data_IF_186661198380
#
_entry.id   IF_186661198380
#
_cell.length_a   1.000
_cell.length_b   1.000
_cell.length_c   1.000
_cell.angle_alpha   90.00
_cell.angle_beta   90.00
_cell.angle_gamma   90.00
#
_symmetry.space_group_name_H-M   'P 1'
#
loop_
_entity.id
_entity.type
_entity.pdbx_description
1 polymer ?
#
# COMPACT_ATOMS: atom_id res chain seq x y z
N UNK A 1 4.02 2.78 -8.98
CA UNK A 1 3.40 3.70 -8.10
C UNK A 1 3.88 5.01 -7.52
N UNK A 2 3.05 6.07 -7.36
CA UNK A 2 4.53 7.18 -6.39
C UNK A 2 3.52 8.16 -5.59
N UNK A 3 3.37 8.39 -4.60
CA UNK A 3 3.37 8.99 -3.37
C UNK A 3 4.07 9.71 -2.93
N UNK A 4 3.77 11.25 -2.08
CA UNK A 4 4.64 11.97 -1.15
C UNK A 4 3.54 11.32 0.41
N UNK A 5 4.09 11.40 1.42
CA UNK A 5 3.52 10.97 2.25
C UNK A 5 3.96 11.98 3.39
N UNK A 6 3.16 13.07 3.77
CA UNK A 6 3.53 14.25 4.70
C UNK A 6 3.85 14.05 5.91
N UNK A 7 4.73 14.53 6.22
CA UNK A 7 5.37 14.52 7.85
C UNK A 7 3.89 14.73 9.11
N UNK A 8 3.05 15.24 8.61
CA UNK A 8 1.80 15.72 9.21
C UNK A 8 0.92 15.03 9.62
N UNK A 9 0.81 14.01 10.92
CA UNK A 9 0.13 13.05 11.74
C UNK A 9 -1.43 12.91 10.78
N UNK A 10 -1.23 12.78 9.36
CA UNK A 10 -2.45 12.32 8.45
C UNK A 10 -2.54 10.56 8.65
N UNK A 11 -3.58 9.96 8.94
CA UNK A 11 -3.97 8.83 8.92
C UNK A 11 -3.25 7.59 8.29
N UNK A 12 -3.10 8.19 6.73
CA UNK A 12 -2.68 7.34 5.48
C UNK A 12 -2.39 7.93 4.44
N UNK A 13 -1.54 8.15 3.35
CA UNK A 13 -1.78 8.30 1.79
C UNK A 13 -2.09 7.41 1.07
N UNK A 14 -3.07 7.77 0.27
CA UNK A 14 -2.97 6.84 -0.96
C UNK A 14 -1.86 6.88 -1.95
N UNK A 15 -1.26 5.94 -2.68
CA UNK A 15 -0.65 5.88 -3.10
C UNK A 15 -0.68 4.75 -4.42
N UNK A 16 -1.99 4.71 -4.65
CA UNK A 16 -2.02 4.38 -6.23
C UNK A 16 -3.60 4.74 -6.65
N UNK A 17 -3.68 4.40 -8.18
CA UNK A 17 -4.95 5.39 -8.48
C UNK A 17 -5.97 3.16 -8.08
N UNK A 18 -7.40 3.78 -7.98
CA UNK A 18 -8.00 2.37 -7.76
C UNK A 18 -7.67 1.30 -8.73
N UNK A 19 -7.91 0.14 -8.07
CA UNK A 19 -7.78 -0.92 -9.25
C UNK A 19 -8.33 -2.34 -8.69
N UNK A 20 -8.83 -3.13 -9.23
CA UNK A 20 -9.64 -4.67 -9.15
C UNK A 20 -8.99 -5.28 -9.17
N UNK A 21 -9.24 -6.07 -7.78
CA UNK A 21 -8.75 -7.83 -7.65
C UNK A 21 -9.82 -8.74 -7.60
N UNK A 22 -9.43 -9.43 -8.71
CA UNK A 22 -10.69 -10.95 -8.77
C UNK A 22 -10.61 -11.64 -7.30
N UNK A 23 -11.15 -12.63 -7.47
CA UNK A 23 -11.42 -13.60 -6.51
C UNK A 23 -9.95 -14.45 -6.78
N UNK A 24 -9.55 -15.10 -5.47
CA UNK A 24 -8.55 -15.70 -5.56
C UNK A 24 -6.99 -15.05 -6.25
N UNK A 25 -7.34 -13.82 -6.48
CA UNK A 25 -6.07 -13.12 -6.59
C UNK A 25 -5.15 -12.29 -5.67
N UNK A 26 -3.88 -11.83 -5.35
CA UNK A 26 -3.02 -11.33 -4.37
C UNK A 26 -2.63 -10.36 -4.85
N UNK A 27 -2.23 -9.53 -4.01
CA UNK A 27 -1.82 -8.27 -4.20
C UNK A 27 -0.36 -8.17 -3.74
N UNK A 28 0.73 -7.83 -4.28
CA UNK A 28 2.46 -7.87 -3.70
C UNK A 28 2.42 -6.65 -4.36
N UNK A 29 3.29 -5.85 -3.10
CA UNK A 29 4.05 -4.46 -3.40
C UNK A 29 5.47 -4.97 -3.65
N UNK A 30 6.63 -3.65 -4.41
CA UNK A 30 7.92 -3.95 -3.64
C UNK A 30 7.95 -2.49 -3.66
N UNK A 31 8.63 -2.15 -2.39
CA UNK A 31 8.99 -0.56 -2.15
C UNK A 31 10.74 -0.47 -3.07
N UNK A 32 10.51 0.48 -3.75
CA UNK A 32 11.91 0.77 -4.60
C UNK A 32 12.82 1.95 -3.87
N UNK A 33 11.93 3.05 -3.28
CA UNK A 33 12.70 4.12 -2.78
C UNK A 33 11.64 5.02 -1.73
N UNK A 34 12.03 5.34 -0.42
CA UNK A 34 11.39 5.48 0.80
C UNK A 34 12.14 7.17 1.02
N UNK A 35 13.39 7.54 0.57
CA UNK A 35 14.71 8.28 1.48
C UNK A 35 15.37 7.35 2.07
N UNK A 36 15.23 6.12 2.25
CA UNK A 36 15.99 5.35 3.26
C UNK A 36 14.98 4.99 4.65
N UNK A 37 13.54 5.43 4.64
CA UNK A 37 13.06 5.65 5.98
C UNK A 37 11.65 3.98 5.56
N UNK A 38 11.47 3.30 6.59
CA UNK A 38 10.65 2.08 6.61
C UNK A 38 9.41 2.78 6.32
N UNK A 39 8.64 1.94 5.72
CA UNK A 39 7.29 2.87 5.33
C UNK A 39 5.87 1.23 5.69
N UNK A 40 5.34 1.29 5.94
CA UNK A 40 4.37 0.27 6.43
C UNK A 40 3.02 0.91 5.03
N UNK A 41 2.42 -0.53 4.61
CA UNK A 41 1.24 -0.32 3.58
C UNK A 41 0.57 -1.19 4.06
N UNK A 42 -1.21 -0.50 3.55
CA UNK A 42 -2.30 -1.54 3.48
C UNK A 42 -3.27 -1.49 2.65
N UNK A 43 -3.77 -2.61 2.11
CA UNK A 43 -4.74 -2.37 1.17
C UNK A 43 -6.14 -2.09 1.28
N UNK A 44 -6.89 -1.05 1.18
CA UNK A 44 -8.38 -0.25 1.72
C UNK A 44 -8.97 -0.57 0.34
N UNK A 45 -10.75 -0.17 0.26
CA UNK A 45 -11.67 -0.55 -0.35
C UNK A 45 -11.22 1.48 -0.97
N UNK A 46 -11.72 1.64 -2.15
CA UNK A 46 -11.36 2.68 -3.41
C UNK A 46 -12.26 3.59 -2.69
N UNK A 47 -12.03 4.49 -2.26
CA UNK A 47 -12.96 5.62 -1.87
C UNK A 47 -12.59 5.54 -0.35
N UNK A 48 -11.62 4.76 0.70
CA UNK A 48 -11.51 4.88 1.87
C UNK A 48 -12.41 3.30 2.51
N UNK A 49 -12.18 3.28 3.80
CA UNK A 49 -12.62 2.25 4.73
C UNK A 49 -11.73 1.76 5.87
N UNK A 50 -12.71 0.39 5.45
CA UNK A 50 -11.72 -0.77 6.71
C UNK A 50 -10.91 -1.72 6.15
N UNK A 51 -9.29 -1.43 6.53
CA UNK A 51 -8.33 -1.90 5.31
C UNK A 51 -8.79 -3.84 5.36
N UNK A 52 -8.19 -4.04 3.76
CA UNK A 52 -8.50 -5.60 3.79
C UNK A 52 -7.09 -5.96 4.08
N UNK A 53 -6.11 -5.56 4.50
CA UNK A 53 -5.21 -6.42 5.16
C UNK A 53 -3.60 -5.58 5.01
N UNK A 54 -2.50 -5.30 5.34
CA UNK A 54 -1.92 -4.62 6.12
C UNK A 54 -0.29 -5.45 6.04
N UNK A 55 0.77 -5.14 5.11
CA UNK A 55 2.36 -5.49 5.36
C UNK A 55 2.43 -5.46 6.95
N UNK A 56 2.91 -6.40 7.53
CA UNK A 56 2.64 -6.95 8.96
C UNK A 56 4.20 -6.17 9.51
N UNK A 57 4.78 -5.32 8.85
CA UNK A 57 6.21 -4.79 9.02
C UNK A 57 6.11 -3.52 8.33
N UNK A 58 6.95 -2.67 8.76
CA UNK A 58 7.75 -1.47 7.61
C UNK A 58 8.76 -1.94 6.60
N UNK A 59 8.01 -1.68 5.49
CA UNK A 59 9.20 -2.17 4.55
C UNK A 59 10.07 -1.47 4.26
N UNK A 60 11.65 -1.70 4.08
CA UNK A 60 12.37 -0.95 3.29
C UNK A 60 12.67 -1.17 1.81
N UNK A 61 13.29 0.18 1.42
CA UNK A 61 14.01 0.04 0.10
C UNK A 61 14.32 -1.45 -0.74
N UNK A 62 13.44 -1.49 -1.43
CA UNK A 62 13.88 -3.03 -1.89
C UNK A 62 13.45 -4.46 -1.68
N UNK A 63 12.80 -4.26 -0.56
CA UNK A 63 12.08 -5.22 -0.01
C UNK A 63 10.68 -5.26 -1.03
N UNK A 64 10.30 -6.69 -0.88
CA UNK A 64 8.78 -6.60 -1.70
C UNK A 64 7.89 -7.75 -0.28
N UNK A 65 6.49 -7.78 -0.48
CA UNK A 65 6.04 -8.05 0.40
C UNK A 65 4.17 -8.53 -0.40
N UNK A 66 3.55 -9.57 0.27
CA UNK A 66 2.53 -9.82 0.10
C UNK A 66 1.53 -8.63 1.06
N UNK A 67 0.66 -7.89 0.40
CA UNK A 67 -0.26 -7.03 1.09
C UNK A 67 -1.85 -7.40 1.80
N UNK A 68 -2.26 -8.13 0.28
CA UNK A 68 -3.60 -9.07 0.87
C UNK A 68 -3.91 -9.88 -0.13
N UNK A 69 -5.15 -11.01 0.29
CA UNK A 69 -5.23 -12.05 -0.94
C UNK A 69 -7.04 -11.95 -0.98
N UNK A 70 -7.49 -11.44 -1.60
CA UNK A 70 -8.97 -11.76 -2.28
C UNK A 70 -9.08 -12.94 -2.00
N UNK A 71 -9.66 -13.88 -0.62
CA UNK A 71 -10.31 -14.90 -0.41
C UNK A 71 -11.63 -14.65 -0.83
N UNK A 72 -12.10 -13.67 -0.84
CA UNK A 72 -13.90 -13.42 -1.09
C UNK A 72 -14.04 -13.93 -2.36
N UNK A 73 -15.80 -14.24 -2.73
CA UNK A 73 -16.06 -14.42 -3.75
C UNK A 73 -16.61 -13.94 -4.34
N UNK A 74 -16.00 -12.69 -4.23
CA UNK A 74 -16.09 -11.11 -5.31
C UNK A 74 -15.08 -10.75 -5.72
N UNK A 75 -15.00 -9.95 -7.03
CA UNK A 75 -13.79 -8.75 -7.56
C UNK A 75 -13.99 -7.44 -6.56
N UNK A 76 -13.17 -7.21 -5.66
CA UNK A 76 -12.94 -5.80 -4.75
C UNK A 76 -12.05 -4.56 -5.72
N UNK A 77 -12.64 -3.48 -5.83
CA UNK A 77 -12.26 -2.26 -6.21
C UNK A 77 -11.91 -1.93 -5.24
N UNK A 78 -10.05 -1.66 -4.96
CA UNK A 78 -9.25 -1.20 -4.30
C UNK A 78 -8.34 -0.32 -4.22
N UNK A 79 -7.65 0.19 -3.15
CA UNK A 79 -6.24 1.60 -3.00
C UNK A 79 -4.93 0.97 -2.62
N UNK A 80 -4.10 1.10 -2.70
CA UNK A 80 -3.25 0.69 -1.86
C UNK A 80 -2.82 2.29 -1.29
N UNK A 81 -2.78 2.21 0.23
CA UNK A 81 -2.26 3.23 1.28
C UNK A 81 -0.46 3.36 1.98
N UNK A 82 -0.56 3.91 2.23
CA UNK A 82 0.64 4.42 2.41
C UNK A 82 0.49 5.41 4.33
N UNK A 83 1.47 4.44 5.25
CA UNK A 83 1.22 4.86 6.77
C UNK A 83 2.89 5.42 6.82
N UNK A 84 3.13 6.10 7.48
CA UNK A 84 4.14 6.30 8.02
C UNK A 84 4.26 7.17 9.15
N UNK A 85 4.94 7.27 10.32
CA UNK A 85 5.27 7.61 11.89
C UNK A 85 6.25 8.89 11.98
N UNK A 86 6.50 9.05 10.65
CA UNK A 86 8.16 9.81 10.55
C UNK A 86 7.35 11.30 10.22
N UNK A 87 7.87 12.22 10.77
CA UNK A 87 7.47 13.45 10.11
C UNK A 87 8.10 14.38 9.25
N UNK A 88 8.68 13.68 8.06
CA UNK A 88 9.22 13.78 7.13
C UNK A 88 8.10 13.71 5.67
N UNK A 89 8.25 14.58 4.80
CA UNK A 89 7.86 14.09 3.51
C UNK A 89 8.26 12.93 3.16
N UNK A 90 8.20 12.02 2.67
CA UNK A 90 8.67 10.57 2.07
C UNK A 90 7.61 10.14 1.10
N UNK A 91 8.72 10.82 -0.25
CA UNK A 91 8.62 9.95 -1.69
C UNK A 91 8.47 8.70 -2.11
N UNK A 92 7.89 7.94 -1.99
CA UNK A 92 7.53 6.53 -1.79
C UNK A 92 7.23 6.04 -3.32
N UNK A 93 8.35 5.60 -4.11
CA UNK A 93 7.95 4.77 -5.69
C UNK A 93 7.97 3.21 -5.10
N UNK A 94 7.03 2.51 -5.73
CA UNK A 94 6.89 1.04 -5.86
C UNK A 94 6.28 0.81 -6.79
N UNK A 95 6.14 -0.77 -6.94
CA UNK A 95 5.62 -1.82 -7.97
C UNK A 95 4.86 -2.64 -7.40
N UNK A 96 3.31 -2.59 -8.11
CA UNK A 96 2.61 -3.06 -7.37
C UNK A 96 2.00 -4.13 -8.90
N UNK A 97 1.52 -5.82 -8.21
CA UNK A 97 1.61 -6.84 -9.50
C UNK A 97 0.45 -7.22 -8.43
N UNK A 98 -0.59 -8.13 -9.77
CA UNK A 98 -2.05 -8.52 -9.01
C UNK A 98 -1.57 -9.49 -9.92
N UNK A 99 -1.54 -10.61 -8.94
CA UNK A 99 -1.66 -12.12 -9.43
C UNK A 99 -2.58 -13.28 -9.06
#
# INVERSE_FOLDING_TARGET
MNCVVPGLSVVYTVCSNPFLVAPGQEVHIRLVASGGKPVAFCLEPAGGGWDHGCVKYAMRPGESARVWHNRTGATRNVQLIANTNERVDVRVQGDLTVR
#
